data_IF_053256746175
#
_entry.id   IF_053256746175
#
_cell.length_a   1.000
_cell.length_b   1.000
_cell.length_c   1.000
_cell.angle_alpha   90.00
_cell.angle_beta   90.00
_cell.angle_gamma   90.00
#
_symmetry.space_group_name_H-M   'P 1'
#
loop_
_entity.id
_entity.type
_entity.pdbx_description
1 polymer ?
#
# COMPACT_ATOMS: atom_id res chain seq x y z
N UNK A 1 -18.85 2.51 4.03
CA UNK A 1 -17.84 1.84 3.06
C UNK A 1 -18.16 0.33 2.99
N UNK A 2 -17.76 -0.25 4.08
CA UNK A 2 -18.85 -2.02 4.01
C UNK A 2 -20.25 -2.14 3.96
N UNK A 3 -20.97 -1.73 4.53
CA UNK A 3 -22.47 -1.49 4.39
C UNK A 3 -22.52 -1.46 2.63
N UNK A 4 -21.63 -0.63 1.57
CA UNK A 4 -21.96 -0.54 0.33
C UNK A 4 -21.15 -1.95 -0.46
N UNK A 5 -20.60 -2.83 0.28
CA UNK A 5 -20.60 -4.05 -0.41
C UNK A 5 -18.54 -3.84 -0.66
N UNK A 6 -18.04 -2.82 0.11
CA UNK A 6 -16.66 -2.70 -0.13
C UNK A 6 -15.65 -3.53 0.30
N UNK A 7 -14.55 -4.50 0.16
CA UNK A 7 -13.96 -5.68 0.52
C UNK A 7 -12.78 -4.96 0.87
N UNK A 8 -11.99 -3.78 0.61
CA UNK A 8 -10.61 -3.13 0.78
C UNK A 8 -11.13 -1.86 0.81
N UNK A 9 -9.62 -1.18 1.59
CA UNK A 9 -9.68 0.04 1.62
C UNK A 9 -8.03 1.00 1.56
N UNK A 10 -7.59 1.66 0.79
CA UNK A 10 -6.73 2.48 0.81
C UNK A 10 -7.01 3.47 2.08
N UNK A 11 -5.86 3.89 2.91
CA UNK A 11 -6.21 4.66 4.23
C UNK A 11 -4.67 5.77 3.57
N UNK A 12 -4.82 6.88 3.17
CA UNK A 12 -3.57 8.14 2.61
C UNK A 12 -3.63 8.71 4.30
N UNK A 13 -4.57 8.72 4.36
CA UNK A 13 -4.36 9.49 6.07
C UNK A 13 -3.20 9.20 7.03
N UNK A 14 -2.52 10.76 7.25
CA UNK A 14 -1.56 10.33 8.54
C UNK A 14 -2.53 10.48 9.92
N UNK A 15 -1.09 10.88 10.84
CA UNK A 15 -2.02 11.09 12.06
C UNK A 15 -2.54 9.94 13.32
N UNK A 16 -1.75 8.90 12.66
CA UNK A 16 -1.90 7.40 13.12
C UNK A 16 -0.74 7.10 14.05
N UNK A 17 -0.29 5.90 14.31
CA UNK A 17 0.35 5.64 14.96
C UNK A 17 1.83 6.36 14.49
N UNK A 18 1.88 7.13 13.67
CA UNK A 18 2.88 8.05 13.44
C UNK A 18 3.41 9.44 14.36
N UNK A 19 1.90 9.40 15.34
CA UNK A 19 2.23 10.56 16.02
C UNK A 19 2.06 10.58 17.35
N UNK A 20 2.54 9.12 17.89
CA UNK A 20 2.34 8.76 19.30
C UNK A 20 1.40 7.89 19.95
N UNK A 21 1.12 7.85 21.05
CA UNK A 21 0.36 6.88 21.93
C UNK A 21 -1.17 7.18 21.36
N UNK A 22 -1.30 8.56 20.77
CA UNK A 22 -2.79 8.83 21.31
C UNK A 22 -3.35 8.06 19.29
N UNK A 23 -2.48 8.23 18.55
CA UNK A 23 -2.36 7.84 17.02
C UNK A 23 -2.69 6.49 17.28
N UNK A 24 -1.70 5.69 17.88
CA UNK A 24 -1.56 4.51 18.29
C UNK A 24 -2.87 3.29 18.51
N UNK A 25 -3.39 4.02 19.20
CA UNK A 25 -4.56 3.98 19.95
C UNK A 25 -6.28 4.46 18.59
N UNK A 26 -5.90 5.10 18.05
CA UNK A 26 -7.31 5.85 17.25
C UNK A 26 -6.30 4.33 15.83
N UNK A 27 -4.99 4.07 15.41
CA UNK A 27 -4.91 3.19 14.33
C UNK A 27 -5.45 1.39 15.17
N UNK A 28 -5.45 1.31 16.61
CA UNK A 28 -5.75 0.09 17.13
C UNK A 28 -7.52 0.07 16.65
N UNK A 29 -7.90 1.18 17.43
CA UNK A 29 -9.92 1.01 16.88
C UNK A 29 -10.18 1.17 15.02
N UNK A 30 -9.28 1.91 14.36
CA UNK A 30 -9.46 1.84 12.67
C UNK A 30 -9.66 0.13 12.72
N UNK A 31 -8.41 -0.69 12.93
CA UNK A 31 -8.27 -1.81 12.54
C UNK A 31 -9.18 -2.51 13.22
N UNK A 32 -9.40 -2.73 14.22
CA UNK A 32 -10.60 -3.44 15.37
C UNK A 32 -11.89 -3.39 14.46
N UNK A 33 -12.24 -2.11 13.94
CA UNK A 33 -13.46 -2.11 13.30
C UNK A 33 -13.29 -2.68 12.16
N UNK A 34 -12.26 -2.37 11.26
CA UNK A 34 -12.08 -3.06 10.26
C UNK A 34 -11.92 -4.23 10.39
N UNK A 35 -11.50 -5.23 10.56
CA UNK A 35 -11.97 -6.79 11.12
C UNK A 35 -13.02 -7.39 11.39
N UNK A 36 -14.01 -6.14 12.18
CA UNK A 36 -15.45 -6.56 12.79
C UNK A 36 -16.09 -6.83 11.51
N UNK A 37 -15.66 -5.72 10.27
CA UNK A 37 -17.00 -5.47 9.24
C UNK A 37 -16.40 -6.33 7.60
N UNK A 38 -15.09 -6.87 8.26
CA UNK A 38 -14.57 -8.04 6.63
C UNK A 38 -13.82 -7.18 6.28
N UNK A 39 -13.39 -5.43 6.20
CA UNK A 39 -12.76 -5.00 5.32
C UNK A 39 -11.18 -5.14 5.75
N UNK A 40 -10.09 -5.42 4.10
CA UNK A 40 -8.70 -5.06 4.59
C UNK A 40 -8.40 -3.89 4.24
N UNK A 41 -7.23 -3.43 5.09
CA UNK A 41 -6.78 -1.74 4.81
C UNK A 41 -5.55 -2.03 3.99
N UNK A 42 -4.91 -0.87 3.61
CA UNK A 42 -3.75 -0.60 3.04
C UNK A 42 -3.48 0.85 3.60
N UNK A 43 -2.26 1.02 4.62
CA UNK A 43 -2.36 2.06 5.44
C UNK A 43 -2.74 2.19 7.22
N UNK A 44 -3.30 2.97 7.84
CA UNK A 44 -3.11 4.22 7.69
C UNK A 44 -1.71 4.66 7.23
N UNK A 45 -1.86 6.26 6.64
CA UNK A 45 -0.32 6.85 6.28
C UNK A 45 0.10 6.04 5.37
N UNK A 46 -0.03 5.97 4.11
CA UNK A 46 0.81 5.66 2.88
C UNK A 46 0.77 6.09 2.02
N UNK A 47 1.25 6.13 0.80
CA UNK A 47 1.54 6.56 -0.71
C UNK A 47 0.35 5.82 -1.32
N UNK A 48 -0.29 4.39 -1.35
CA UNK A 48 -1.28 3.49 -1.51
C UNK A 48 -0.42 2.37 -2.52
N UNK A 49 -0.82 2.05 -3.86
CA UNK A 49 0.11 1.31 -4.38
C UNK A 49 -0.09 1.43 -5.59
N UNK A 50 0.43 0.45 -6.87
CA UNK A 50 -0.09 -0.05 -8.36
C UNK A 50 0.11 -1.22 -8.17
N UNK A 51 -0.61 -1.86 -9.42
CA UNK A 51 -0.29 -3.00 -10.10
C UNK A 51 -0.45 -2.38 -11.71
N UNK A 52 1.21 -2.50 -12.25
CA UNK A 52 1.19 -2.35 -13.56
C UNK A 52 0.51 -2.85 -14.96
N UNK A 53 0.63 -4.20 -14.56
CA UNK A 53 -0.01 -5.44 -15.62
C UNK A 53 -1.61 -4.92 -15.50
N UNK A 54 -2.24 -4.55 -14.78
CA UNK A 54 -3.94 -4.19 -14.60
C UNK A 54 -4.15 -2.73 -14.74
N UNK A 55 -3.11 -1.62 -14.88
CA UNK A 55 -3.04 -0.45 -15.00
C UNK A 55 -3.95 0.35 -13.77
N UNK A 56 -3.94 -0.38 -12.63
CA UNK A 56 -4.58 -0.02 -11.54
C UNK A 56 -3.39 0.62 -10.46
N UNK A 57 -4.19 1.94 -10.74
CA UNK A 57 -2.66 2.82 -9.42
C UNK A 57 -3.26 3.95 -8.52
N UNK A 58 -4.21 3.37 -7.47
CA UNK A 58 -4.27 4.12 -6.24
C UNK A 58 -3.21 4.86 -5.75
N UNK A 59 -2.96 5.74 -5.91
CA UNK A 59 -1.39 6.22 -5.37
C UNK A 59 -1.45 7.85 -5.65
N UNK A 60 -0.86 8.34 -4.78
CA UNK A 60 -0.83 10.18 -5.22
C UNK A 60 0.82 10.26 -5.46
N UNK A 61 1.63 9.28 -5.33
CA UNK A 61 2.83 9.30 -5.59
C UNK A 61 3.32 9.55 -6.86
N UNK A 62 4.61 10.71 -6.83
CA UNK A 62 5.13 11.25 -8.23
C UNK A 62 6.40 10.22 -8.34
N UNK A 63 6.24 9.12 -7.88
CA UNK A 63 7.31 7.98 -8.70
C UNK A 63 6.44 7.65 -9.98
N UNK A 64 5.71 8.00 -10.11
CA UNK A 64 4.49 7.50 -11.61
C UNK A 64 4.74 9.09 -12.58
N UNK A 65 4.81 9.85 -12.09
CA UNK A 65 5.15 11.29 -13.02
C UNK A 65 5.98 10.66 -14.33
N UNK A 66 7.22 9.79 -14.50
CA UNK A 66 8.07 9.49 -15.68
C UNK A 66 7.66 8.52 -16.38
N UNK A 67 6.05 8.37 -15.95
CA UNK A 67 5.33 7.04 -16.67
C UNK A 67 5.14 5.93 -15.36
N UNK A 68 5.09 4.38 -16.15
CA UNK A 68 4.75 3.40 -15.13
C UNK A 68 5.88 3.22 -15.17
N UNK A 69 6.11 1.62 -14.02
CA UNK A 69 6.94 0.89 -14.40
C UNK A 69 6.93 -0.08 -14.95
N UNK A 70 8.44 -0.38 -15.71
CA UNK A 70 8.65 -1.39 -16.56
C UNK A 70 7.78 -2.79 -16.24
N UNK A 71 6.56 -3.69 -16.53
CA UNK A 71 6.08 -4.82 -16.27
C UNK A 71 7.18 -5.67 -15.57
N UNK A 72 7.36 -6.40 -15.01
CA UNK A 72 8.26 -7.35 -14.33
C UNK A 72 7.65 -8.39 -13.29
N UNK A 73 8.51 -9.06 -12.89
CA UNK A 73 8.63 -10.35 -12.02
C UNK A 73 9.10 -9.73 -10.23
N UNK A 74 9.27 -8.89 -10.07
CA UNK A 74 9.11 -8.21 -8.90
C UNK A 74 7.95 -7.52 -8.48
N UNK A 75 7.45 -8.20 -7.25
CA UNK A 75 6.40 -7.04 -6.26
C UNK A 75 7.27 -6.29 -5.11
N UNK A 76 6.90 -5.21 -4.74
CA UNK A 76 7.99 -4.32 -3.54
C UNK A 76 6.60 -4.23 -2.79
N UNK A 77 6.86 -4.59 -1.11
CA UNK A 77 6.00 -4.06 -0.39
C UNK A 77 7.14 -3.04 0.22
N UNK A 78 6.59 -1.86 0.78
CA UNK A 78 7.93 -1.01 1.91
C UNK A 78 6.90 -0.42 2.56
N UNK A 79 7.56 -0.35 3.82
CA UNK A 79 7.32 0.40 5.45
C UNK A 79 6.71 1.95 4.91
N UNK A 80 8.30 2.60 4.48
CA UNK A 80 8.27 3.93 4.50
C UNK A 80 7.80 4.21 2.48
N UNK A 81 7.14 5.10 2.56
CA UNK A 81 6.93 5.58 1.20
C UNK A 81 7.99 6.65 0.61
N UNK A 82 8.74 7.31 1.11
CA UNK A 82 10.28 7.70 0.21
C UNK A 82 10.86 6.95 0.08
N UNK A 83 11.02 5.90 0.80
CA UNK A 83 12.30 4.77 0.42
C UNK A 83 11.53 3.57 -0.71
N UNK A 84 10.35 3.48 -0.59
CA UNK A 84 9.91 2.84 -1.96
C UNK A 84 9.83 3.30 -2.68
N UNK A 85 9.41 4.92 -2.75
CA UNK A 85 9.68 5.88 -4.25
C UNK A 85 11.49 5.50 -4.49
N UNK A 86 12.31 5.71 -3.84
CA UNK A 86 13.87 5.83 -4.04
C UNK A 86 14.22 4.47 -4.85
N UNK A 87 13.52 3.12 -4.60
CA UNK A 87 13.71 1.97 -4.93
C UNK A 87 13.01 1.78 -6.43
N UNK A 88 12.02 2.23 -6.56
CA UNK A 88 11.12 2.51 -7.68
C UNK A 88 12.13 3.29 -9.03
N UNK A 89 12.80 4.55 -8.40
CA UNK A 89 13.66 4.89 -9.49
C UNK A 89 14.98 4.25 -9.88
N UNK A 90 15.59 3.59 -8.71
CA UNK A 90 16.53 2.53 -8.76
C UNK A 90 15.96 1.37 -10.11
N UNK A 91 15.36 0.72 -9.64
CA UNK A 91 14.61 -0.17 -10.70
C UNK A 91 14.11 0.53 -12.07
N UNK A 92 14.32 1.88 -12.20
CA UNK A 92 13.98 2.02 -13.61
C UNK A 92 14.67 2.66 -14.03
N UNK A 93 16.11 3.31 -13.46
CA UNK A 93 17.32 3.38 -13.77
C UNK A 93 17.95 1.95 -14.44
N UNK A 94 18.03 0.71 -13.76
CA UNK A 94 18.25 -0.44 -13.63
C UNK A 94 17.60 -1.65 -14.81
N UNK A 95 16.71 -1.10 -15.30
CA UNK A 95 15.71 -1.49 -16.27
C UNK A 95 14.99 -2.78 -15.60
N UNK A 96 14.92 -3.19 -14.12
CA UNK A 96 14.67 -4.29 -13.68
C UNK A 96 12.72 -3.71 -13.38
N UNK A 97 11.63 -4.81 -13.96
CA UNK A 97 10.89 -4.57 -13.91
C UNK A 97 10.03 -4.58 -12.62
N UNK A 98 8.88 -3.93 -12.20
CA UNK A 98 8.47 -3.88 -10.93
C UNK A 98 6.81 -3.66 -11.28
N UNK A 99 5.82 -5.22 -11.32
CA UNK A 99 4.80 -5.41 -11.47
C UNK A 99 4.07 -4.51 -10.61
N UNK A 100 4.14 -5.10 -9.33
CA UNK A 100 3.32 -4.26 -8.32
C UNK A 100 4.20 -3.56 -6.97
N UNK A 101 3.30 -2.98 -6.89
CA UNK A 101 4.27 -2.02 -5.04
C UNK A 101 3.15 -1.67 -4.50
N UNK A 102 3.21 -1.77 -2.94
CA UNK A 102 2.39 -1.46 -1.93
C UNK A 102 3.01 -0.63 -0.77
N UNK A 103 2.50 0.43 -0.10
CA UNK A 103 2.90 0.97 0.77
C UNK A 103 2.27 0.95 2.12
N UNK A 104 2.67 0.46 2.74
CA UNK A 104 2.11 -0.17 4.34
C UNK A 104 2.40 0.45 5.15
N UNK A 105 1.82 1.33 6.36
CA UNK A 105 1.91 1.74 7.55
C UNK A 105 2.37 0.19 8.49
N UNK A 106 3.55 0.45 9.90
CA UNK A 106 3.61 -0.62 10.63
C UNK A 106 2.10 -1.02 11.39
N UNK A 107 1.80 -2.37 10.98
CA UNK A 107 0.70 -2.79 12.28
C UNK A 107 -0.15 -2.76 11.70
N UNK A 108 -0.57 -1.87 10.90
CA UNK A 108 -2.32 -2.06 10.26
C UNK A 108 -2.62 -3.01 8.84
N UNK A 109 -2.99 -4.24 8.79
CA UNK A 109 -3.60 -5.00 8.30
C UNK A 109 -2.98 -5.63 7.28
N UNK A 110 -1.63 -5.16 6.60
CA UNK A 110 -1.33 -5.75 5.69
C UNK A 110 -0.58 -7.11 6.45
N UNK A 111 -1.26 -8.32 6.07
CA UNK A 111 -0.99 -9.47 6.32
C UNK A 111 0.13 -9.62 4.84
N UNK A 112 1.06 -9.69 4.95
CA UNK A 112 1.93 -9.41 3.36
C UNK A 112 2.13 -11.24 2.65
N UNK A 113 1.34 -12.16 3.45
CA UNK A 113 1.31 -13.51 3.49
C UNK A 113 -0.41 -13.65 2.95
N UNK A 114 -1.35 -13.11 2.64
CA UNK A 114 -2.14 -13.42 1.79
C UNK A 114 -2.29 -13.40 0.27
N UNK A 115 -1.18 -13.56 0.35
CA UNK A 115 -0.40 -13.62 -1.37
C UNK A 115 -0.59 -14.93 -2.08
N UNK A 116 -1.70 -15.28 -2.22
CA UNK A 116 -2.40 -16.80 -3.09
C UNK A 116 -2.93 -15.86 -4.23
N UNK A 117 -3.28 -14.23 -4.11
CA UNK A 117 -4.12 -13.60 -5.19
C UNK A 117 -3.13 -13.05 -6.21
N UNK A 118 -1.49 -12.84 -5.94
CA UNK A 118 -0.56 -11.91 -6.52
C UNK A 118 0.43 -12.90 -7.25
N UNK A 119 -0.12 -14.69 -7.56
CA UNK A 119 0.33 -14.93 -8.52
C UNK A 119 -0.07 -15.73 -9.48
N UNK A 120 0.26 -14.86 -10.58
CA UNK A 120 0.06 -15.73 -12.12
C UNK A 120 0.06 -13.80 -13.20
#
# INVERSE_FOLDING_TARGET
>A
MADKGAQAAVIFTAGFADIGAEGAALQDALSTRARKVGVRLLGPNCLGMFHAAMGHCPTFSSALRNGMPLPGRVGLVTQSGAYGTHLLELARARRIGVNYWAVGACGAGLDPVASGQYRD
#
